data_IF_303440366068
#
_entry.id   IF_303440366068
#
_cell.length_a   1.000
_cell.length_b   1.000
_cell.length_c   1.000
_cell.angle_alpha   90.00
_cell.angle_beta   90.00
_cell.angle_gamma   90.00
#
_symmetry.space_group_name_H-M   'P 1'
#
loop_
_entity.id
_entity.type
_entity.pdbx_description
1 polymer ?
#
# COMPACT_ATOMS: atom_id res chain seq x y z
N UNK A 1 17.25 16.08 31.54
CA UNK A 1 16.98 15.77 29.92
C UNK A 1 16.63 14.44 29.91
N UNK A 2 15.95 13.52 29.93
CA UNK A 2 15.71 12.37 29.48
C UNK A 2 14.40 12.02 29.37
N UNK A 3 14.07 12.15 28.02
CA UNK A 3 12.31 12.03 27.81
C UNK A 3 11.88 10.87 27.90
N UNK A 4 10.75 10.81 28.22
CA UNK A 4 9.15 10.28 28.27
C UNK A 4 9.27 9.29 27.28
N UNK A 5 10.20 8.46 26.51
CA UNK A 5 10.32 7.45 25.88
C UNK A 5 9.30 6.25 26.13
N UNK A 6 8.18 6.42 27.11
CA UNK A 6 7.12 4.94 27.76
C UNK A 6 6.90 4.67 26.74
N UNK A 7 7.53 3.22 26.32
CA UNK A 7 6.65 2.35 25.76
C UNK A 7 5.86 2.26 24.43
N UNK A 8 6.44 2.92 23.52
CA UNK A 8 5.14 3.06 22.18
C UNK A 8 6.07 1.56 21.90
N UNK A 9 5.32 0.98 21.09
CA UNK A 9 5.22 -0.76 20.59
C UNK A 9 5.54 -0.36 19.01
N UNK A 10 6.95 -1.30 18.59
CA UNK A 10 7.90 -1.12 17.00
C UNK A 10 6.39 -0.54 16.08
N UNK A 11 5.26 -1.18 15.84
CA UNK A 11 4.66 -0.90 14.77
C UNK A 11 4.05 0.35 14.58
N UNK A 12 3.88 0.92 15.44
CA UNK A 12 3.57 2.66 16.14
C UNK A 12 4.49 3.78 15.64
N UNK A 13 5.70 3.57 15.57
CA UNK A 13 6.72 4.34 15.02
C UNK A 13 5.98 4.67 13.43
N UNK A 14 7.16 6.08 13.31
CA UNK A 14 6.59 6.24 11.99
C UNK A 14 7.00 5.34 10.77
N UNK A 15 8.24 4.87 10.30
CA UNK A 15 9.09 4.11 9.55
C UNK A 15 8.61 2.08 9.74
N UNK A 16 8.19 1.79 11.00
CA UNK A 16 7.15 0.74 10.84
C UNK A 16 5.73 0.93 10.21
N UNK A 17 4.87 2.04 10.57
CA UNK A 17 3.63 2.45 10.01
C UNK A 17 4.14 2.62 8.23
N UNK A 18 4.86 2.98 8.18
CA UNK A 18 5.12 3.11 6.28
C UNK A 18 5.24 1.42 5.96
N UNK A 19 6.15 0.83 6.26
CA UNK A 19 6.55 -0.23 5.79
C UNK A 19 5.26 -1.01 5.90
N UNK A 20 4.92 -1.13 7.02
CA UNK A 20 3.41 -2.04 6.58
C UNK A 20 2.32 -1.63 6.19
N UNK A 21 2.17 -0.08 5.62
CA UNK A 21 1.22 0.59 4.82
C UNK A 21 1.61 0.27 3.26
N UNK A 22 2.55 0.05 3.00
CA UNK A 22 2.82 0.06 1.94
C UNK A 22 3.01 -1.54 1.32
N UNK A 23 3.81 -2.16 2.02
CA UNK A 23 4.62 -3.57 1.60
C UNK A 23 3.06 -4.97 2.03
N UNK A 24 2.45 -4.61 3.58
CA UNK A 24 1.80 -5.86 4.01
C UNK A 24 0.34 -5.46 4.26
N UNK A 25 -0.34 -4.00 4.11
CA UNK A 25 -1.51 -3.87 4.09
C UNK A 25 -2.27 -2.95 2.80
N UNK A 26 -0.99 -2.42 2.74
CA UNK A 26 -2.00 -1.68 1.62
C UNK A 26 -3.12 -0.48 2.09
N UNK A 27 -3.75 -0.04 1.60
CA UNK A 27 -5.32 1.18 1.89
C UNK A 27 -5.82 0.37 3.53
N UNK A 28 -5.06 -0.98 3.60
CA UNK A 28 -5.82 -0.91 5.66
C UNK A 28 -4.82 -0.56 6.12
N UNK A 29 -3.40 0.01 6.02
CA UNK A 29 -2.43 0.37 6.76
C UNK A 29 -3.02 1.95 7.36
N UNK A 30 -4.18 2.34 6.53
CA UNK A 30 -4.56 3.64 6.56
C UNK A 30 -5.27 3.78 8.13
N UNK A 31 -5.54 2.86 8.58
CA UNK A 31 -6.74 3.37 9.89
C UNK A 31 -5.44 2.88 10.92
N UNK A 32 -4.60 2.37 10.89
CA UNK A 32 -2.85 1.81 11.80
C UNK A 32 -2.48 3.49 11.93
N UNK A 33 -2.12 4.31 10.65
CA UNK A 33 -1.76 5.49 10.44
C UNK A 33 -2.67 6.75 11.78
N UNK A 34 -3.79 6.35 11.42
CA UNK A 34 -4.85 7.04 12.18
C UNK A 34 -4.63 7.37 13.98
N UNK A 35 -4.36 5.86 14.05
CA UNK A 35 -4.46 5.26 15.76
C UNK A 35 -2.84 5.92 16.22
N UNK A 36 -1.21 5.94 15.49
CA UNK A 36 -0.29 6.56 16.17
C UNK A 36 -0.29 8.12 16.78
N UNK A 37 -0.29 8.45 17.57
CA UNK A 37 -0.06 10.00 18.53
C UNK A 37 1.08 10.71 17.46
N UNK A 38 2.11 10.07 17.11
CA UNK A 38 3.90 10.78 16.15
C UNK A 38 3.26 11.74 14.76
N UNK A 39 1.78 10.41 14.22
CA UNK A 39 2.03 11.48 13.13
C UNK A 39 0.93 13.00 12.81
N UNK A 40 1.32 13.69 12.11
CA UNK A 40 0.70 15.04 11.92
C UNK A 40 -0.04 14.72 11.21
N UNK A 41 -1.02 15.52 11.45
CA UNK A 41 -2.04 15.82 10.10
C UNK A 41 -1.81 16.01 8.69
N UNK A 42 -0.51 16.59 8.43
CA UNK A 42 -0.32 17.04 7.11
C UNK A 42 0.00 15.50 6.66
N UNK A 43 0.89 14.81 7.39
CA UNK A 43 2.01 13.64 6.83
C UNK A 43 0.53 12.80 6.47
N UNK A 44 -0.71 12.70 7.47
CA UNK A 44 -1.57 11.87 7.19
C UNK A 44 -1.82 12.11 5.54
N UNK A 45 -2.48 13.32 5.14
CA UNK A 45 -2.74 13.44 4.15
C UNK A 45 -2.09 13.05 2.91
N UNK A 46 -0.71 12.89 3.13
CA UNK A 46 -0.05 13.19 2.05
C UNK A 46 0.57 11.95 1.96
N UNK A 47 0.12 10.50 2.96
CA UNK A 47 0.43 8.97 2.77
C UNK A 47 -1.14 8.77 2.38
N UNK A 48 -2.32 9.44 2.48
CA UNK A 48 -3.38 8.72 1.45
C UNK A 48 -3.61 9.10 -0.15
N UNK A 49 -2.67 10.28 -0.02
CA UNK A 49 -2.52 10.69 -1.87
C UNK A 49 -2.01 9.83 -1.98
N UNK A 50 -0.66 9.29 -1.23
CA UNK A 50 0.31 8.27 -2.58
C UNK A 50 -0.04 6.81 -2.63
N UNK A 51 -0.83 6.64 -1.21
CA UNK A 51 -1.53 5.01 -1.12
C UNK A 51 -2.29 5.19 -2.57
N UNK A 52 -3.57 6.45 -2.75
CA UNK A 52 -4.18 6.21 -3.92
C UNK A 52 -3.65 6.08 -5.45
N UNK A 53 -2.59 7.00 -5.21
CA UNK A 53 -2.28 6.56 -6.83
C UNK A 53 -1.38 5.38 -6.95
N UNK A 54 -0.77 5.03 -6.10
CA UNK A 54 -0.04 3.86 -6.10
C UNK A 54 -1.27 2.43 -6.15
N UNK A 55 -2.10 2.64 -5.43
CA UNK A 55 -2.95 1.73 -5.77
C UNK A 55 -3.89 1.72 -7.37
N UNK A 56 -4.06 2.69 -7.81
CA UNK A 56 -4.41 2.92 -8.89
C UNK A 56 -3.57 2.42 -9.92
N UNK A 57 -2.16 2.72 -9.83
CA UNK A 57 -1.60 2.44 -10.60
C UNK A 57 -1.52 0.48 -10.60
N UNK A 58 -1.23 -0.18 -9.71
CA UNK A 58 -1.18 -1.08 -9.44
C UNK A 58 -2.37 -1.54 -10.23
N UNK A 59 -3.98 -1.11 -9.99
CA UNK A 59 -5.06 -2.02 -10.61
C UNK A 59 -5.05 -1.76 -11.75
N UNK A 60 -4.25 -0.19 -12.42
CA UNK A 60 -4.07 -0.29 -14.01
C UNK A 60 -3.31 -1.45 -14.94
N UNK A 61 -2.27 -1.49 -13.83
CA UNK A 61 -0.57 -2.71 -14.10
C UNK A 61 -1.30 -3.87 -14.62
N UNK A 62 -2.46 -4.28 -13.64
CA UNK A 62 -2.95 -5.93 -13.52
C UNK A 62 -4.35 -5.98 -14.18
N UNK A 63 -4.85 -4.87 -14.91
CA UNK A 63 -5.83 -5.08 -15.66
C UNK A 63 -5.17 -5.37 -17.04
N UNK A 64 -3.70 -4.53 -17.41
CA UNK A 64 -3.14 -4.53 -18.70
C UNK A 64 -2.08 -5.54 -18.77
N UNK A 65 -1.71 -6.78 -17.70
CA UNK A 65 -1.06 -7.81 -17.53
C UNK A 65 -2.61 -8.52 -18.01
N UNK A 66 -3.37 -8.95 -17.20
CA UNK A 66 -4.55 -9.50 -17.30
C UNK A 66 -4.97 -9.58 -18.73
N UNK A 67 -5.42 -8.43 -19.34
CA UNK A 67 -5.81 -8.43 -21.04
C UNK A 67 -5.16 -9.28 -21.97
N UNK A 68 -3.41 -8.87 -21.48
CA UNK A 68 -2.24 -9.52 -22.47
C UNK A 68 -2.12 -10.96 -22.16
N UNK A 69 -2.47 -11.30 -21.12
CA UNK A 69 -2.58 -13.19 -20.90
C UNK A 69 -3.48 -13.63 -21.19
N UNK A 70 -5.15 -13.18 -21.03
CA UNK A 70 -6.08 -13.42 -22.03
C UNK A 70 -6.04 -13.47 -23.38
N UNK A 71 -5.67 -12.25 -23.99
CA UNK A 71 -5.45 -12.59 -25.21
C UNK A 71 -4.15 -13.67 -26.17
N UNK A 72 -3.43 -14.30 -25.36
CA UNK A 72 -1.97 -15.04 -25.79
C UNK A 72 -2.78 -16.23 -25.18
N UNK A 73 -3.61 -16.32 -24.53
CA UNK A 73 -4.52 -17.82 -23.70
C UNK A 73 -5.48 -18.33 -25.14
N UNK A 74 -5.49 -17.05 -25.71
CA UNK A 74 -7.06 -17.38 -26.62
C UNK A 74 -6.06 -17.65 -27.98
N UNK A 75 -5.37 -17.53 -28.18
CA UNK A 75 -4.28 -17.59 -29.67
C UNK A 75 -3.61 -19.05 -29.36
N UNK A 76 -2.91 -19.37 -28.33
CA UNK A 76 -3.02 -20.78 -28.11
C UNK A 76 -3.87 -21.88 -27.93
N UNK A 77 -5.10 -21.53 -27.79
CA UNK A 77 -6.79 -22.24 -28.21
C UNK A 77 -6.57 -22.51 -29.71
N UNK A 78 -6.20 -21.05 -30.42
CA UNK A 78 -6.57 -21.56 -31.72
C UNK A 78 -5.94 -22.12 -32.08
N UNK A 79 -4.13 -22.40 -31.49
CA UNK A 79 -3.30 -23.08 -32.47
C UNK A 79 -3.67 -24.35 -31.97
N UNK A 80 -3.88 -24.83 -31.30
CA UNK A 80 -4.19 -26.15 -30.45
C UNK A 80 -5.27 -26.95 -31.09
N UNK A 81 -6.56 -26.45 -31.59
CA UNK A 81 -7.47 -26.95 -32.24
C UNK A 81 -7.69 -27.38 -33.76
#
# INVERSE_FOLDING_TARGET
MLKEDAKIKWYLRPIGVVLLLFFVLGPFGLPLLYKSPKFSKASKIILTIVVMMYASYLIFASLEIARELYKRMEELQELLR
#
